data_IF_596112354644
#
_entry.id   IF_596112354644
#
_cell.length_a   1.000
_cell.length_b   1.000
_cell.length_c   1.000
_cell.angle_alpha   90.00
_cell.angle_beta   90.00
_cell.angle_gamma   90.00
#
_symmetry.space_group_name_H-M   'P 1'
#
loop_
_entity.id
_entity.type
_entity.pdbx_description
1 polymer ?
#
# COMPACT_ATOMS: atom_id res chain seq x y z
N UNK A 1 11.18 -15.96 0.64
CA UNK A 1 10.71 -15.16 -0.40
C UNK A 1 10.96 -15.43 -1.64
N UNK A 2 10.88 -15.46 -2.84
CA UNK A 2 11.24 -15.20 -4.31
C UNK A 2 11.95 -14.24 -4.98
N UNK A 3 11.42 -12.81 -4.52
CA UNK A 3 12.13 -11.37 -4.86
C UNK A 3 11.91 -11.60 -6.54
N UNK A 4 10.79 -11.49 -7.21
CA UNK A 4 10.55 -11.97 -8.20
C UNK A 4 9.94 -10.40 -8.97
N UNK A 5 10.40 -10.48 -10.03
CA UNK A 5 10.46 -8.95 -10.72
C UNK A 5 9.10 -8.39 -11.47
N UNK A 6 8.19 -9.58 -11.39
CA UNK A 6 7.00 -9.63 -11.82
C UNK A 6 6.35 -8.90 -11.15
N UNK A 7 6.20 -9.31 -9.93
CA UNK A 7 5.62 -8.92 -8.58
C UNK A 7 6.09 -7.29 -8.29
N UNK A 8 6.94 -6.64 -9.02
CA UNK A 8 7.42 -4.96 -9.15
C UNK A 8 6.80 -4.16 -9.78
N UNK A 9 6.36 -5.03 -10.74
CA UNK A 9 6.26 -4.70 -12.35
C UNK A 9 4.57 -4.43 -11.93
N UNK A 10 3.91 -5.70 -11.37
CA UNK A 10 2.61 -5.60 -11.42
C UNK A 10 2.05 -4.31 -9.68
N UNK A 11 3.07 -4.21 -8.92
CA UNK A 11 3.12 -3.47 -8.33
C UNK A 11 2.87 -1.87 -8.63
N UNK A 12 4.22 -1.72 -9.88
CA UNK A 12 4.42 -0.19 -9.96
C UNK A 12 2.66 0.24 -10.85
N UNK A 13 2.30 -1.03 -11.76
CA UNK A 13 0.94 -0.90 -12.58
C UNK A 13 0.09 -0.24 -11.42
N UNK A 14 -0.19 -1.21 -10.36
CA UNK A 14 -1.12 -0.27 -9.38
C UNK A 14 -1.00 0.55 -8.98
N UNK A 15 0.11 1.65 -8.75
CA UNK A 15 0.53 2.24 -7.80
C UNK A 15 0.22 3.64 -8.91
N UNK A 16 0.74 3.31 -10.08
CA UNK A 16 0.08 4.52 -11.27
C UNK A 16 -1.36 4.20 -11.93
N UNK A 17 -2.28 3.61 -11.85
CA UNK A 17 -3.50 3.14 -11.91
C UNK A 17 -4.34 3.98 -10.83
N UNK A 18 -3.91 3.88 -9.29
CA UNK A 18 -4.95 4.49 -7.91
C UNK A 18 -4.01 5.74 -8.15
N UNK A 19 -3.28 6.26 -8.47
CA UNK A 19 -2.67 7.98 -8.83
C UNK A 19 -3.46 8.36 -9.48
N UNK A 20 -3.57 7.81 -10.96
CA UNK A 20 -4.19 8.13 -11.71
C UNK A 20 -6.09 8.42 -11.65
N UNK A 21 -6.23 7.54 -10.98
CA UNK A 21 -7.66 7.20 -10.57
C UNK A 21 -7.98 8.30 -9.29
N UNK A 22 -6.84 8.70 -8.36
CA UNK A 22 -7.16 10.00 -6.90
C UNK A 22 -6.82 10.83 -6.66
N UNK A 23 -5.85 11.00 -8.05
CA UNK A 23 -4.97 12.47 -7.98
C UNK A 23 -6.04 13.63 -8.17
N UNK A 24 -6.11 14.13 -6.78
CA UNK A 24 -6.77 15.53 -7.45
C UNK A 24 -6.45 17.03 -6.11
N UNK A 25 -6.15 17.80 -7.00
CA UNK A 25 -5.69 18.90 -5.36
C UNK A 25 -6.67 18.91 -4.70
N UNK A 26 -6.51 19.19 -2.96
CA UNK A 26 -5.13 19.00 -2.25
C UNK A 26 -4.62 17.64 -1.62
N UNK A 27 -5.71 16.64 -2.35
CA UNK A 27 -5.42 15.50 -1.90
C UNK A 27 -6.03 13.92 -2.61
N UNK A 28 -4.68 13.16 -2.24
CA UNK A 28 -4.84 11.97 -3.09
C UNK A 28 -6.04 10.89 -2.76
N UNK A 29 -7.64 11.24 -2.29
CA UNK A 29 -8.55 10.17 -2.01
C UNK A 29 -10.10 10.91 -2.74
N UNK A 30 -10.51 10.03 -3.74
CA UNK A 30 -11.45 9.70 -4.01
C UNK A 30 -12.27 8.64 -4.34
N UNK A 31 -13.25 8.10 -2.77
CA UNK A 31 -13.94 7.10 -3.22
C UNK A 31 -15.15 7.60 -4.23
N UNK A 32 -15.45 6.73 -5.03
CA UNK A 32 -16.55 6.71 -6.13
C UNK A 32 -17.33 5.52 -5.75
N UNK A 33 -18.42 5.90 -4.94
CA UNK A 33 -19.88 4.44 -4.76
C UNK A 33 -19.96 4.12 -6.13
N UNK A 34 -20.72 3.00 -6.46
CA UNK A 34 -21.48 2.25 -7.38
C UNK A 34 -22.28 3.07 -8.28
N UNK A 35 -22.14 4.30 -7.25
CA UNK A 35 -23.36 5.14 -7.72
C UNK A 35 -22.60 6.51 -8.48
N UNK A 36 -21.44 6.47 -8.77
CA UNK A 36 -20.79 7.72 -8.63
C UNK A 36 -20.67 8.92 -8.41
N UNK A 37 -21.10 8.89 -6.94
CA UNK A 37 -21.04 9.32 -5.71
C UNK A 37 -19.45 9.55 -5.49
N UNK A 38 -18.95 11.04 -5.68
CA UNK A 38 -17.60 11.28 -5.38
C UNK A 38 -17.38 11.94 -3.79
N UNK A 39 -17.07 10.96 -2.62
CA UNK A 39 -16.86 11.61 -1.83
C UNK A 39 -15.30 11.68 -1.23
N UNK A 40 -14.61 12.43 -0.64
CA UNK A 40 -13.25 12.89 -0.79
C UNK A 40 -12.99 12.59 1.12
N UNK A 41 -12.75 11.15 1.11
CA UNK A 41 -12.79 10.77 2.24
C UNK A 41 -11.18 9.93 2.17
N UNK A 42 -9.82 10.28 2.81
CA UNK A 42 -9.04 9.84 3.47
C UNK A 42 -8.90 8.60 4.10
N UNK A 43 -9.13 6.89 3.74
CA UNK A 43 -8.87 6.43 5.11
C UNK A 43 -7.59 6.00 5.73
N UNK A 44 -7.94 6.04 6.55
CA UNK A 44 -6.44 5.50 7.10
C UNK A 44 -5.80 4.66 6.53
N UNK A 45 -6.43 3.56 6.15
CA UNK A 45 -5.96 2.28 5.57
C UNK A 45 -5.54 1.98 4.53
N UNK A 46 -5.47 3.77 3.16
CA UNK A 46 -4.85 3.91 2.24
C UNK A 46 -3.54 4.31 2.96
N UNK A 47 -3.17 5.26 4.19
CA UNK A 47 -1.85 5.05 4.44
C UNK A 47 -1.07 4.47 5.40
N UNK A 48 -2.07 3.80 6.16
CA UNK A 48 -1.02 2.45 7.22
C UNK A 48 -0.72 1.22 5.83
N UNK A 49 -1.57 0.71 5.13
CA UNK A 49 -1.61 -0.69 4.50
C UNK A 49 -1.08 -0.19 2.89
N UNK A 50 -1.80 0.50 2.17
CA UNK A 50 -1.48 0.65 0.55
C UNK A 50 0.11 1.14 0.25
N UNK A 51 -0.01 2.31 0.97
CA UNK A 51 1.27 3.57 1.22
C UNK A 51 2.63 2.52 1.40
N UNK A 52 2.55 1.64 2.78
CA UNK A 52 3.54 1.46 3.10
C UNK A 52 3.66 -0.29 2.52
N UNK A 53 2.45 -0.92 1.56
CA UNK A 53 2.67 -2.19 1.00
C UNK A 53 3.97 -1.50 -0.28
N UNK A 54 3.37 -0.58 -1.25
CA UNK A 54 4.13 0.17 -2.11
C UNK A 54 5.31 0.47 -1.53
N UNK A 55 5.33 1.09 -0.54
CA UNK A 55 7.26 1.56 0.09
C UNK A 55 7.41 0.06 0.15
N UNK A 56 7.13 -0.83 0.83
CA UNK A 56 8.10 -2.13 1.34
C UNK A 56 8.30 -3.03 -0.24
N UNK A 57 8.12 -2.92 -1.32
CA UNK A 57 8.04 -4.09 -2.75
C UNK A 57 9.17 -3.32 -3.20
N UNK A 58 9.51 -2.20 -3.00
CA UNK A 58 10.66 -1.03 -3.63
C UNK A 58 11.71 -1.41 -2.68
N UNK A 59 11.27 -1.26 -1.40
CA UNK A 59 12.43 -1.24 -0.32
C UNK A 59 13.41 -2.38 -0.63
N UNK A 60 14.85 -2.24 -0.31
CA UNK A 60 15.43 -2.99 0.36
C UNK A 60 14.98 -4.19 1.48
N UNK A 61 15.16 -5.56 1.29
CA UNK A 61 14.57 -6.63 2.00
C UNK A 61 14.96 -6.64 3.56
N UNK A 62 15.92 -5.69 3.70
CA UNK A 62 16.79 -5.78 5.40
C UNK A 62 16.23 -4.64 6.14
N UNK A 63 15.04 -4.07 5.31
CA UNK A 63 14.50 -2.60 5.55
C UNK A 63 13.59 -3.33 6.72
N UNK A 64 12.53 -4.57 6.77
CA UNK A 64 11.62 -5.15 7.57
C UNK A 64 12.07 -6.38 7.41
N UNK A 65 13.07 -7.06 8.25
CA UNK A 65 12.85 -8.21 7.81
C UNK A 65 11.45 -9.08 8.54
N UNK A 66 10.94 -10.06 7.87
CA UNK A 66 9.42 -10.98 8.06
C UNK A 66 10.08 -12.43 8.67
N UNK A 67 11.03 -12.57 8.70
CA UNK A 67 11.39 -13.61 9.78
C UNK A 67 11.66 -13.06 11.42
N UNK A 68 11.94 -11.87 11.42
CA UNK A 68 11.59 -11.19 12.87
C UNK A 68 10.12 -10.20 13.02
N UNK A 69 9.88 -9.80 12.52
CA UNK A 69 8.56 -9.45 12.25
C UNK A 69 7.51 -9.85 12.00
N UNK A 70 5.90 -10.16 12.31
CA UNK A 70 4.56 -10.55 11.85
C UNK A 70 4.02 -9.23 11.38
N UNK A 71 3.34 -8.94 10.35
CA UNK A 71 2.42 -8.02 9.88
C UNK A 71 1.25 -8.19 10.49
N UNK A 72 0.17 -7.27 11.12
CA UNK A 72 -1.09 -7.40 11.31
C UNK A 72 -2.20 -6.91 10.33
N UNK A 73 -3.60 -7.25 10.18
CA UNK A 73 -4.48 -7.09 9.31
C UNK A 73 -4.07 -5.68 8.80
N UNK A 74 -3.67 -4.64 9.66
CA UNK A 74 -3.92 -3.16 9.37
C UNK A 74 -2.09 -2.81 9.15
N UNK A 75 -1.68 -4.08 8.49
CA UNK A 75 -0.20 -3.81 7.91
C UNK A 75 0.63 -3.06 9.53
N UNK A 76 0.36 -2.87 10.32
CA UNK A 76 1.84 -3.01 11.78
C UNK A 76 2.54 -4.32 11.90
N UNK A 77 3.98 -3.76 11.73
CA UNK A 77 4.66 -4.86 12.46
C UNK A 77 5.08 -5.15 13.70
N UNK A 78 4.85 -6.31 14.33
CA UNK A 78 4.90 -6.71 15.23
C UNK A 78 6.25 -7.26 15.46
N UNK A 79 7.36 -7.19 16.10
CA UNK A 79 8.07 -8.51 16.42
C UNK A 79 7.95 -9.52 17.00
N UNK A 80 8.04 -11.12 16.45
CA UNK A 80 7.95 -12.21 16.74
C UNK A 80 8.65 -12.32 18.27
N UNK A 81 7.40 -13.13 18.87
CA UNK A 81 8.59 -13.57 20.34
C UNK A 81 8.90 -14.77 19.89
N UNK A 82 10.52 -14.62 20.17
CA UNK A 82 11.86 -16.06 20.25
C UNK A 82 11.63 -16.75 21.36
#
# INVERSE_FOLDING_TARGET
MTGKADLRDAAWRMFEAVVKATQTPPALVVSADCFGIVTKFQFFFWLSETLKYFYLIFSPPDIVNLDDHVFNTEAHPFRRLK
#
